data_IF_955200731209
#
_entry.id   IF_955200731209
#
_cell.length_a   1.000
_cell.length_b   1.000
_cell.length_c   1.000
_cell.angle_alpha   90.00
_cell.angle_beta   90.00
_cell.angle_gamma   90.00
#
_symmetry.space_group_name_H-M   'P 1'
#
loop_
_entity.id
_entity.type
_entity.pdbx_description
1 polymer ?
#
# COMPACT_ATOMS: atom_id res chain seq x y z
N UNK A 1 -35.56 30.92 24.58
CA UNK A 1 -34.27 30.91 23.49
C UNK A 1 -32.94 30.55 24.57
N UNK A 2 -32.80 30.49 25.70
CA UNK A 2 -31.65 29.93 26.57
C UNK A 2 -31.67 28.15 26.04
N UNK A 3 -32.94 27.72 26.05
CA UNK A 3 -32.74 25.93 25.88
C UNK A 3 -32.76 25.77 24.90
N UNK A 4 -32.43 25.85 23.53
CA UNK A 4 -31.64 25.75 22.26
C UNK A 4 -30.36 26.16 22.02
N UNK A 5 -29.74 26.96 22.62
CA UNK A 5 -28.43 27.09 23.00
C UNK A 5 -27.69 25.80 23.46
N UNK A 6 -28.32 25.70 25.02
CA UNK A 6 -27.69 24.72 25.50
C UNK A 6 -27.79 23.05 24.78
N UNK A 7 -28.40 22.73 23.90
CA UNK A 7 -29.11 21.68 23.53
C UNK A 7 -28.06 21.60 22.39
N UNK A 8 -27.68 22.60 21.68
CA UNK A 8 -26.43 23.24 20.47
C UNK A 8 -25.44 22.76 21.01
N UNK A 9 -24.92 23.66 22.42
CA UNK A 9 -23.77 23.24 23.13
C UNK A 9 -23.77 21.57 23.27
N UNK A 10 -24.33 21.78 23.75
CA UNK A 10 -24.58 19.78 24.03
C UNK A 10 -24.15 19.08 22.58
N UNK A 11 -24.50 19.21 21.81
CA UNK A 11 -24.11 18.33 20.43
C UNK A 11 -22.63 19.16 19.63
N UNK A 12 -22.49 19.95 19.86
CA UNK A 12 -20.68 20.26 19.67
C UNK A 12 -19.90 19.72 20.73
N UNK A 13 -20.02 19.83 22.13
CA UNK A 13 -19.35 18.91 22.76
C UNK A 13 -19.42 17.38 22.68
N UNK A 14 -20.57 16.97 22.40
CA UNK A 14 -20.75 15.56 22.11
C UNK A 14 -19.96 14.72 21.26
N UNK A 15 -20.09 16.14 19.73
CA UNK A 15 -19.37 15.75 18.61
C UNK A 15 -17.99 15.73 18.69
N UNK A 16 -17.81 17.02 18.99
CA UNK A 16 -16.01 17.26 19.39
C UNK A 16 -15.57 15.94 20.34
N UNK A 17 -16.47 15.49 21.49
CA UNK A 17 -16.02 14.52 22.31
C UNK A 17 -15.33 13.21 21.60
N UNK A 18 -16.25 12.74 20.05
CA UNK A 18 -16.49 11.54 19.55
C UNK A 18 -15.40 11.86 18.69
N UNK A 19 -15.01 12.99 17.75
CA UNK A 19 -14.13 13.64 16.53
C UNK A 19 -12.61 13.18 17.59
N UNK A 20 -12.81 13.74 18.56
CA UNK A 20 -10.92 13.71 19.40
C UNK A 20 -10.78 12.19 19.84
N UNK A 21 -12.11 11.45 20.45
CA UNK A 21 -11.55 9.99 20.67
C UNK A 21 -11.16 9.18 19.75
N UNK A 22 -12.22 9.73 18.36
CA UNK A 22 -11.91 8.75 17.25
C UNK A 22 -9.99 9.19 16.47
N UNK A 23 -9.63 10.20 16.88
CA UNK A 23 -8.60 10.77 16.10
C UNK A 23 -7.45 10.48 17.00
N UNK A 24 -7.65 10.26 18.41
CA UNK A 24 -6.92 9.77 19.62
C UNK A 24 -6.73 8.09 18.97
N UNK A 25 -7.60 7.47 19.05
CA UNK A 25 -7.34 5.42 18.82
C UNK A 25 -6.87 5.82 17.20
N UNK A 26 -6.70 6.55 16.25
CA UNK A 26 -6.58 5.89 14.81
C UNK A 26 -4.46 6.84 14.63
N UNK A 27 -4.40 7.46 16.10
CA UNK A 27 -3.00 8.01 16.00
C UNK A 27 -2.15 6.89 16.68
N UNK A 28 -3.09 6.23 17.83
CA UNK A 28 -2.71 4.89 18.67
C UNK A 28 -1.95 3.92 17.56
N UNK A 29 -3.21 3.42 17.01
CA UNK A 29 -3.18 2.15 15.40
C UNK A 29 -1.97 2.59 14.73
N UNK A 30 -1.62 3.85 14.31
CA UNK A 30 -0.86 4.31 13.31
C UNK A 30 0.73 4.60 14.40
N UNK A 31 0.97 4.63 15.42
CA UNK A 31 2.34 4.66 16.24
C UNK A 31 2.58 3.01 16.27
N UNK A 32 1.44 2.16 16.58
CA UNK A 32 2.04 0.59 16.33
C UNK A 32 2.02 0.33 14.80
N UNK A 33 1.26 0.20 13.98
CA UNK A 33 1.75 0.40 12.69
C UNK A 33 2.84 0.13 12.55
N UNK A 34 3.35 2.17 12.71
CA UNK A 34 4.70 2.33 12.51
C UNK A 34 5.46 1.46 13.03
N UNK A 35 6.26 1.33 14.10
CA UNK A 35 6.71 0.68 15.08
C UNK A 35 6.64 -0.86 14.55
N UNK A 36 5.85 -1.08 14.14
CA UNK A 36 5.47 -2.88 13.68
C UNK A 36 6.52 -2.73 12.16
N UNK A 37 6.01 -1.69 11.70
CA UNK A 37 7.16 -1.68 10.12
C UNK A 37 8.16 -1.01 10.46
N UNK A 38 8.79 -0.59 11.39
CA UNK A 38 10.54 -0.02 11.74
C UNK A 38 11.00 -1.48 12.04
N UNK A 39 9.88 -2.04 13.28
CA UNK A 39 10.84 -3.58 13.21
C UNK A 39 11.14 -4.34 11.81
N UNK A 40 9.96 -4.88 11.41
CA UNK A 40 9.90 -5.38 9.92
C UNK A 40 11.12 -4.90 9.24
N UNK A 41 11.53 -3.66 8.69
CA UNK A 41 12.02 -3.55 8.05
C UNK A 41 13.75 -3.16 8.44
N UNK A 42 13.75 -3.11 9.85
CA UNK A 42 14.89 -3.74 10.50
C UNK A 42 15.71 -4.90 10.32
N UNK A 43 14.74 -5.80 10.05
CA UNK A 43 14.57 -7.58 10.70
C UNK A 43 15.49 -7.33 9.05
N UNK A 44 14.84 -7.06 7.93
CA UNK A 44 14.77 -7.19 6.79
C UNK A 44 16.30 -6.35 6.67
N UNK A 45 16.45 -5.36 6.60
CA UNK A 45 18.13 -5.21 6.53
C UNK A 45 18.98 -5.86 6.77
N UNK A 46 18.89 -5.94 7.95
CA UNK A 46 19.84 -6.48 8.53
C UNK A 46 20.06 -8.35 8.16
N UNK A 47 18.84 -8.74 7.81
CA UNK A 47 18.71 -10.28 6.92
C UNK A 47 19.49 -9.81 5.67
N UNK A 48 19.60 -8.73 4.73
CA UNK A 48 19.67 -8.83 3.63
C UNK A 48 21.35 -8.39 3.65
N UNK A 49 22.10 -7.81 4.94
CA UNK A 49 23.42 -7.34 5.06
C UNK A 49 23.70 -8.33 5.95
N UNK A 50 23.42 -9.11 6.06
CA UNK A 50 24.21 -10.14 6.83
C UNK A 50 24.73 -11.57 5.74
N UNK A 51 25.54 -12.41 6.27
CA UNK A 51 26.05 -13.48 5.29
C UNK A 51 24.98 -14.28 4.51
N UNK A 52 23.72 -14.37 5.14
CA UNK A 52 22.74 -15.47 4.54
C UNK A 52 22.14 -14.27 3.49
N UNK A 53 22.08 -12.63 3.52
CA UNK A 53 21.58 -11.77 2.09
C UNK A 53 22.47 -12.33 1.03
N UNK A 54 23.93 -12.02 1.59
CA UNK A 54 24.54 -12.10 0.45
C UNK A 54 24.75 -13.44 -0.40
N UNK A 55 24.67 -14.55 0.39
CA UNK A 55 24.36 -15.89 -0.16
C UNK A 55 23.16 -15.70 -1.14
N UNK A 56 21.96 -15.55 -0.38
CA UNK A 56 20.06 -15.04 -1.53
C UNK A 56 20.76 -14.36 -3.29
N UNK A 57 21.33 -13.40 -2.75
CA UNK A 57 21.66 -12.48 -4.18
C UNK A 57 23.02 -13.63 -4.30
N UNK A 58 23.93 -14.34 -4.14
CA UNK A 58 24.43 -15.50 -5.42
C UNK A 58 23.10 -16.17 -5.95
N UNK A 59 22.78 -16.83 -4.80
CA UNK A 59 21.64 -17.96 -5.29
C UNK A 59 20.74 -16.96 -6.87
N UNK A 60 20.15 -15.62 -6.82
CA UNK A 60 19.30 -14.75 -7.71
C UNK A 60 20.08 -14.53 -8.57
N UNK A 61 21.56 -14.15 -8.42
CA UNK A 61 22.66 -14.14 -10.01
C UNK A 61 23.01 -15.51 -10.54
N UNK A 62 22.98 -16.94 -10.18
CA UNK A 62 23.37 -17.91 -10.98
C UNK A 62 23.08 -18.93 -9.90
N UNK A 63 21.78 -19.38 -9.95
CA UNK A 63 21.40 -20.83 -9.51
C UNK A 63 22.61 -21.90 -9.47
N UNK A 64 22.95 -22.29 -10.78
CA UNK A 64 23.22 -23.46 -11.03
C UNK A 64 25.04 -23.00 -10.47
N UNK A 65 25.24 -22.50 -10.45
CA UNK A 65 26.49 -22.41 -9.83
C UNK A 65 26.63 -22.38 -8.21
N UNK A 66 25.51 -21.61 -7.34
CA UNK A 66 25.67 -21.41 -6.20
C UNK A 66 25.34 -23.36 -6.03
N UNK A 67 24.66 -24.09 -6.33
CA UNK A 67 24.18 -25.61 -6.39
C UNK A 67 25.73 -26.18 -6.64
N UNK A 68 26.66 -25.90 -7.69
CA UNK A 68 27.42 -26.42 -8.06
C UNK A 68 28.61 -26.30 -6.51
N UNK A 69 28.92 -25.25 -5.95
CA UNK A 69 29.44 -24.52 -4.92
C UNK A 69 28.93 -25.53 -3.29
N UNK A 70 27.84 -26.43 -3.36
CA UNK A 70 27.66 -26.98 -2.67
C UNK A 70 26.26 -26.40 -1.56
N UNK A 71 25.77 -25.46 -2.25
CA UNK A 71 24.67 -24.50 -1.54
C UNK A 71 23.35 -24.96 -1.90
N UNK A 72 22.38 -25.64 -1.08
CA UNK A 72 21.13 -26.27 -1.00
C UNK A 72 20.15 -25.07 -1.35
N UNK A 73 19.98 -24.57 -2.48
CA UNK A 73 18.93 -24.05 -2.80
C UNK A 73 17.81 -24.14 -2.65
N UNK A 74 17.14 -25.18 -2.77
CA UNK A 74 15.96 -25.60 -2.16
C UNK A 74 16.08 -25.18 -0.68
N UNK A 75 16.01 -25.51 0.03
CA UNK A 75 16.42 -25.01 1.93
C UNK A 75 16.25 -23.95 2.08
N UNK A 76 17.18 -23.03 1.15
CA UNK A 76 17.10 -21.61 1.01
C UNK A 76 15.90 -20.43 0.42
N UNK A 77 14.94 -21.25 -0.64
CA UNK A 77 13.93 -21.03 -0.96
C UNK A 77 12.98 -21.28 -0.25
N UNK A 78 13.05 -22.28 0.94
CA UNK A 78 12.01 -22.59 1.71
C UNK A 78 12.07 -21.55 3.13
N UNK A 79 13.26 -21.08 3.01
CA UNK A 79 13.40 -20.40 4.31
C UNK A 79 12.66 -18.57 3.72
N UNK A 80 12.95 -18.39 2.74
CA UNK A 80 12.46 -17.30 1.79
C UNK A 80 11.06 -17.25 2.35
N UNK A 81 10.05 -18.10 1.32
CA UNK A 81 9.15 -18.64 1.74
C UNK A 81 8.06 -18.14 2.89
N UNK A 82 9.16 -19.01 4.00
CA UNK A 82 8.26 -19.05 5.00
C UNK A 82 8.30 -17.39 6.01
N UNK A 83 9.55 -16.79 6.13
CA UNK A 83 9.82 -15.57 6.22
C UNK A 83 9.01 -14.32 5.60
N UNK A 84 9.03 -14.40 4.12
CA UNK A 84 7.39 -13.88 3.49
C UNK A 84 6.15 -13.92 3.64
N UNK A 85 5.90 -15.65 3.81
CA UNK A 85 4.84 -15.61 4.63
C UNK A 85 4.31 -15.28 5.97
N UNK A 86 5.52 -15.21 6.52
CA UNK A 86 5.54 -14.54 8.11
C UNK A 86 4.97 -13.06 8.37
N UNK A 87 5.61 -12.09 7.23
CA UNK A 87 5.38 -10.90 7.41
C UNK A 87 4.36 -10.52 6.52
N UNK A 88 3.72 -11.16 5.31
CA UNK A 88 2.21 -10.82 5.14
C UNK A 88 1.18 -11.59 6.19
N UNK A 89 1.63 -12.45 6.85
CA UNK A 89 0.32 -12.76 7.73
C UNK A 89 0.40 -11.64 8.70
N UNK A 90 1.30 -10.94 9.08
CA UNK A 90 1.44 -9.77 10.13
C UNK A 90 0.43 -8.80 9.56
N UNK A 91 0.99 -8.39 8.28
CA UNK A 91 0.15 -7.32 7.77
C UNK A 91 -1.28 -7.64 7.40
N UNK A 92 -1.85 -8.88 6.76
CA UNK A 92 -2.84 -9.04 6.90
C UNK A 92 -3.85 -9.01 8.15
N UNK A 93 -3.00 -9.04 9.46
CA UNK A 93 -3.78 -9.09 10.59
C UNK A 93 -3.97 -7.85 10.93
N UNK A 94 -2.35 -6.62 10.87
CA UNK A 94 -2.91 -5.17 11.22
C UNK A 94 -4.11 -4.70 10.35
N UNK A 95 -4.48 -5.06 8.57
CA UNK A 95 -5.27 -5.03 8.05
C UNK A 95 -6.32 -5.07 8.33
N UNK A 96 -6.53 -6.28 8.81
CA UNK A 96 -8.47 -6.67 9.22
C UNK A 96 -8.42 -5.86 10.88
N UNK A 97 -7.71 -5.90 11.76
CA UNK A 97 -8.02 -5.05 12.77
C UNK A 97 -7.97 -3.62 12.66
N UNK A 98 -7.52 -2.88 11.41
CA UNK A 98 -7.87 -1.59 11.52
C UNK A 98 -9.22 -1.25 10.86
N UNK A 99 -9.70 -2.56 9.89
CA UNK A 99 -11.03 -2.16 9.09
C UNK A 99 -12.17 -2.80 10.18
N UNK A 100 -11.39 -3.42 11.37
CA UNK A 100 -12.77 -3.77 12.47
C UNK A 100 -14.01 -4.96 11.89
N UNK A 101 -13.84 -5.25 10.71
CA UNK A 101 -14.58 -6.43 10.07
C UNK A 101 -14.09 -7.23 8.69
N UNK A 102 -13.97 -8.45 9.02
CA UNK A 102 -13.66 -9.32 8.11
C UNK A 102 -14.96 -9.87 7.03
N UNK A 103 -15.17 -9.10 5.61
CA UNK A 103 -16.15 -9.40 5.04
C UNK A 103 -15.41 -9.96 3.22
N UNK A 104 -15.59 -11.59 3.27
CA UNK A 104 -14.69 -12.07 2.14
C UNK A 104 -15.26 -11.50 0.82
N UNK A 105 -16.04 -10.91 0.68
CA UNK A 105 -16.73 -10.23 -0.65
C UNK A 105 -16.12 -9.06 -1.10
N UNK A 106 -15.11 -8.73 0.06
CA UNK A 106 -14.57 -7.42 -0.32
C UNK A 106 -13.09 -7.79 -0.81
N UNK A 107 -12.59 -8.69 -0.46
CA UNK A 107 -11.16 -9.19 -1.16
C UNK A 107 -11.47 -9.33 -2.30
N UNK A 108 -11.63 -8.08 -3.67
CA UNK A 108 -11.57 -8.24 -4.84
C UNK A 108 -10.24 -8.67 -5.52
N UNK A 109 -9.72 -9.41 -6.10
CA UNK A 109 -7.86 -9.76 -6.99
C UNK A 109 -7.45 -8.62 -7.13
N UNK A 110 -8.08 -7.95 -8.19
CA UNK A 110 -8.00 -6.28 -9.06
C UNK A 110 -7.23 -5.42 -7.74
N UNK A 111 -8.12 -5.05 -6.36
CA UNK A 111 -7.87 -4.67 -5.18
C UNK A 111 -6.37 -4.75 -4.37
N UNK A 112 -6.19 -6.47 -4.04
CA UNK A 112 -5.47 -6.77 -3.20
C UNK A 112 -4.35 -7.44 -3.89
N UNK A 113 -3.97 -8.39 -5.01
CA UNK A 113 -3.00 -8.98 -5.90
C UNK A 113 -2.52 -7.76 -6.59
N UNK A 114 -3.08 -6.83 -7.43
CA UNK A 114 -3.06 -6.37 -8.62
C UNK A 114 -1.96 -5.00 -7.92
N UNK A 115 -2.84 -4.56 -7.22
CA UNK A 115 -2.26 -3.30 -6.68
C UNK A 115 -0.86 -3.48 -5.54
N UNK A 116 -0.48 -4.36 -5.18
CA UNK A 116 0.23 -5.12 -4.35
C UNK A 116 1.82 -5.72 -5.18
N UNK A 117 0.81 -6.31 -6.21
CA UNK A 117 2.32 -5.82 -7.61
C UNK A 117 2.56 -4.56 -8.00
N UNK A 118 1.91 -3.79 -8.53
CA UNK A 118 2.36 -2.53 -8.41
C UNK A 118 2.84 -1.56 -7.66
N UNK A 119 2.39 -1.67 -6.38
CA UNK A 119 3.47 -1.29 -5.31
C UNK A 119 4.81 -2.06 -5.19
N UNK A 120 4.99 -2.88 -5.54
CA UNK A 120 6.33 -4.00 -5.54
C UNK A 120 7.28 -2.82 -6.83
N UNK A 121 6.39 -3.58 -8.05
CA UNK A 121 7.34 -2.81 -9.24
C UNK A 121 7.62 -1.42 -9.41
N UNK A 122 7.26 -0.49 -8.45
CA UNK A 122 7.10 0.55 -8.46
C UNK A 122 8.52 1.02 -7.28
N UNK A 123 8.09 0.14 -6.24
CA UNK A 123 9.58 0.73 -5.59
C UNK A 123 10.33 -0.14 -5.89
N UNK A 124 10.81 -1.16 -6.71
CA UNK A 124 11.72 -1.92 -7.14
C UNK A 124 11.93 -2.67 -6.30
N UNK A 125 12.17 -4.15 -6.87
CA UNK A 125 12.36 -5.35 -6.08
C UNK A 125 13.68 -5.71 -5.64
N UNK A 126 14.78 -4.41 -5.63
CA UNK A 126 16.39 -4.99 -4.66
C UNK A 126 16.63 -3.91 -3.76
N UNK A 127 15.57 -3.12 -3.18
CA UNK A 127 15.86 -2.49 -2.35
C UNK A 127 14.79 -2.51 -1.27
N UNK A 128 14.56 -2.80 0.26
CA UNK A 128 13.91 -2.32 0.95
C UNK A 128 12.94 -1.45 0.85
N UNK A 129 13.96 -0.24 1.15
CA UNK A 129 13.36 0.96 1.27
C UNK A 129 12.81 1.87 -0.10
N UNK A 130 13.01 1.42 -1.15
CA UNK A 130 12.71 1.24 -2.44
C UNK A 130 11.00 0.68 -2.22
N UNK A 131 11.00 -0.57 -1.50
CA UNK A 131 9.34 -1.25 -1.48
C UNK A 131 8.96 -0.84 -0.14
N UNK A 132 9.06 -0.08 0.78
CA UNK A 132 8.19 0.87 1.18
C UNK A 132 7.41 2.38 0.77
N UNK A 133 8.44 2.50 -0.02
CA UNK A 133 8.35 3.86 -0.57
C UNK A 133 7.34 3.63 -1.86
N UNK A 134 7.36 2.74 -2.39
CA UNK A 134 6.64 2.17 -3.83
C UNK A 134 5.37 2.05 -3.40
N UNK A 135 5.31 1.19 -1.46
CA UNK A 135 3.62 0.96 -0.99
C UNK A 135 3.24 2.20 -0.66
N UNK A 136 3.87 3.20 -0.21
CA UNK A 136 3.18 4.64 0.15
C UNK A 136 2.87 5.52 -0.90
N UNK A 137 3.85 5.82 -1.82
CA UNK A 137 3.36 6.73 -2.99
C UNK A 137 2.40 5.62 -3.93
N UNK A 138 1.82 4.28 -4.17
CA UNK A 138 0.76 4.02 -4.98
C UNK A 138 -0.36 3.96 -3.99
N UNK A 139 0.17 4.24 -2.61
CA UNK A 139 -1.41 3.98 -1.61
C UNK A 139 -1.81 5.66 -1.86
N UNK A 140 -0.64 6.31 -1.75
CA UNK A 140 -1.25 7.83 -1.91
C UNK A 140 -1.83 7.95 -3.46
N UNK A 141 -1.45 7.89 -4.14
CA UNK A 141 -2.37 7.87 -5.61
C UNK A 141 -3.23 7.03 -5.65
N UNK A 142 -3.87 5.93 -5.19
CA UNK A 142 -4.78 5.25 -5.09
C UNK A 142 -5.90 6.05 -4.33
N UNK A 143 -6.11 6.60 -3.12
CA UNK A 143 -6.63 7.49 -2.68
C UNK A 143 -7.12 8.94 -2.94
N UNK A 144 -5.82 9.55 -3.78
CA UNK A 144 -6.13 10.64 -4.52
C UNK A 144 -6.59 10.62 -6.16
N UNK A 145 -6.75 9.69 -6.39
CA UNK A 145 -7.29 9.18 -7.92
C UNK A 145 -9.07 9.37 -7.90
N UNK A 146 -9.41 9.10 -6.31
CA UNK A 146 -11.09 9.40 -6.32
C UNK A 146 -11.27 10.74 -6.44
N UNK A 147 -10.82 11.87 -5.47
CA UNK A 147 -11.09 12.89 -5.74
C UNK A 147 -10.85 13.82 -6.87
N UNK A 148 -9.54 13.38 -7.31
CA UNK A 148 -9.40 13.86 -8.80
C UNK A 148 -10.20 13.72 -9.81
N UNK A 149 -10.75 12.43 -9.73
CA UNK A 149 -11.54 12.08 -11.19
C UNK A 149 -12.73 12.66 -10.61
N UNK A 150 -13.31 12.92 -9.26
CA UNK A 150 -14.23 13.65 -9.13
C UNK A 150 -14.37 14.96 -9.55
N UNK A 151 -13.51 15.94 -9.14
CA UNK A 151 -13.00 17.03 -9.94
C UNK A 151 -13.08 17.47 -11.40
N UNK A 152 -12.25 16.45 -12.33
CA UNK A 152 -12.36 16.11 -13.41
C UNK A 152 -13.45 16.43 -13.90
N UNK A 153 -14.65 14.95 -13.43
CA UNK A 153 -15.90 14.94 -13.77
C UNK A 153 -16.83 16.05 -13.64
N UNK A 154 -16.67 16.52 -12.22
CA UNK A 154 -17.33 18.17 -12.36
C UNK A 154 -17.01 19.08 -13.27
N UNK A 155 -15.96 19.20 -13.00
CA UNK A 155 -15.55 20.00 -14.06
C UNK A 155 -15.63 20.08 -15.66
N UNK A 156 -15.80 19.14 -16.02
CA UNK A 156 -16.33 18.68 -17.47
C UNK A 156 -18.02 18.81 -17.48
N UNK A 157 -18.70 18.35 -16.66
CA UNK A 157 -20.09 18.70 -16.53
C UNK A 157 -20.55 19.98 -16.02
N UNK A 158 -19.69 21.01 -15.99
CA UNK A 158 -20.20 22.35 -15.06
C UNK A 158 -21.31 22.85 -15.48
N UNK A 159 -21.75 22.67 -17.13
CA UNK A 159 -23.11 22.97 -17.91
C UNK A 159 -24.16 22.28 -17.74
N UNK A 160 -24.14 21.11 -17.38
CA UNK A 160 -24.90 19.80 -17.13
C UNK A 160 -25.75 20.10 -16.11
N UNK A 161 -26.94 20.08 -16.16
CA UNK A 161 -28.11 19.83 -14.67
C UNK A 161 -27.93 18.73 -14.13
N UNK A 162 -27.78 18.70 -12.81
CA UNK A 162 -27.73 18.03 -12.11
C UNK A 162 -28.37 16.63 -11.98
N UNK A 163 -29.57 16.28 -12.23
CA UNK A 163 -30.40 15.27 -12.90
C UNK A 163 -30.13 14.62 -13.95
N UNK A 164 -28.92 14.99 -15.09
CA UNK A 164 -29.25 14.43 -16.43
C UNK A 164 -28.17 12.96 -16.18
N UNK A 165 -29.28 11.95 -16.59
CA UNK A 165 -28.88 10.58 -16.76
C UNK A 165 -26.98 10.24 -16.41
N UNK A 166 -26.21 11.37 -17.39
CA UNK A 166 -24.77 11.22 -18.11
C UNK A 166 -24.21 11.59 -17.06
N UNK A 167 -24.44 12.94 -16.12
CA UNK A 167 -23.49 13.26 -15.25
C UNK A 167 -23.53 12.11 -13.87
N UNK A 168 -24.91 11.46 -13.61
CA UNK A 168 -24.77 10.15 -12.33
C UNK A 168 -24.27 9.33 -12.99
N UNK A 169 -24.00 8.74 -14.33
CA UNK A 169 -23.31 7.35 -14.84
C UNK A 169 -22.57 8.27 -14.82
N UNK A 170 -21.01 9.01 -15.09
CA UNK A 170 -20.42 9.54 -14.69
C UNK A 170 -19.67 9.38 -13.45
N UNK A 171 -20.43 9.48 -12.40
CA UNK A 171 -19.83 9.94 -10.89
C UNK A 171 -20.05 8.40 -10.58
N UNK A 172 -20.70 7.65 -11.03
CA UNK A 172 -20.70 6.11 -10.19
C UNK A 172 -19.93 5.75 -10.75
N UNK A 173 -18.65 6.08 -12.15
CA UNK A 173 -17.89 5.33 -12.82
C UNK A 173 -16.69 5.85 -12.01
N UNK A 174 -16.22 6.52 -11.08
CA UNK A 174 -15.22 7.13 -10.44
C UNK A 174 -14.33 5.55 -9.56
N UNK A 175 -15.40 4.83 -9.06
CA UNK A 175 -14.54 3.33 -8.51
C UNK A 175 -13.61 2.88 -9.14
N UNK A 176 -13.96 2.95 -10.71
CA UNK A 176 -13.07 2.10 -11.73
C UNK A 176 -12.08 3.29 -12.02
N UNK A 177 -12.05 4.76 -12.51
CA UNK A 177 -10.86 5.48 -12.72
C UNK A 177 -9.54 5.44 -11.64
N UNK A 178 -10.00 4.71 -10.28
CA UNK A 178 -8.49 4.30 -9.68
C UNK A 178 -7.65 3.41 -10.41
N UNK A 179 -8.33 1.94 -10.96
CA UNK A 179 -7.51 1.08 -11.47
C UNK A 179 -7.50 1.55 -12.75
N UNK A 180 -8.02 2.02 -13.60
CA UNK A 180 -7.39 2.98 -14.28
C UNK A 180 -6.01 4.18 -14.13
N UNK A 181 -5.97 4.32 -13.42
CA UNK A 181 -4.89 5.36 -13.15
C UNK A 181 -4.09 4.23 -12.67
N UNK A 182 -3.91 3.60 -11.95
CA UNK A 182 -2.84 2.61 -11.57
C UNK A 182 -2.59 1.57 -12.93
N UNK A 183 -3.39 1.21 -13.84
CA UNK A 183 -2.84 0.76 -15.11
C UNK A 183 -1.77 1.46 -15.74
N UNK A 184 -2.00 2.68 -16.01
CA UNK A 184 -1.43 4.05 -16.27
C UNK A 184 -0.16 4.06 -15.76
N UNK A 185 -0.32 4.47 -14.33
CA UNK A 185 0.92 4.37 -13.52
C UNK A 185 1.99 3.23 -13.68
N UNK A 186 1.13 2.17 -13.77
CA UNK A 186 2.31 0.81 -14.14
C UNK A 186 2.95 0.92 -15.82
N UNK A 187 2.10 1.43 -16.66
CA UNK A 187 2.42 1.56 -17.93
C UNK A 187 3.76 2.58 -17.99
N UNK A 188 3.41 3.63 -17.35
CA UNK A 188 4.81 5.09 -17.35
C UNK A 188 5.53 5.00 -16.77
N UNK A 189 5.70 3.69 -15.75
CA UNK A 189 7.12 3.53 -14.50
C UNK A 189 7.91 2.40 -15.43
N UNK A 190 7.07 1.38 -15.74
CA UNK A 190 7.72 0.46 -16.94
C UNK A 190 8.36 1.01 -17.89
N UNK A 191 7.70 2.14 -18.85
CA UNK A 191 8.99 2.82 -19.97
C UNK A 191 9.82 3.44 -18.81
N UNK A 192 9.43 4.61 -18.31
CA UNK A 192 10.44 5.71 -17.91
C UNK A 192 11.06 4.87 -16.71
N UNK A 193 11.24 3.92 -15.69
CA UNK A 193 11.81 3.61 -15.02
C UNK A 193 11.35 1.97 -14.32
N UNK A 194 12.47 1.37 -15.61
CA UNK A 194 12.32 -0.14 -15.23
C UNK A 194 12.97 -0.59 -14.14
N UNK A 195 13.95 0.07 -13.42
CA UNK A 195 14.58 -0.74 -11.85
C UNK A 195 14.04 -0.57 -11.04
N UNK A 196 12.31 0.24 -10.86
CA UNK A 196 12.03 1.63 -9.71
C UNK A 196 11.99 2.34 -9.20
N UNK A 197 11.71 2.87 -8.59
CA UNK A 197 12.05 4.40 -8.30
C UNK A 197 13.18 4.33 -7.39
N UNK A 198 13.76 3.51 -6.76
CA UNK A 198 14.79 3.58 -5.93
C UNK A 198 15.64 2.01 -6.14
N UNK A 199 16.59 2.14 -7.67
CA UNK A 199 17.24 0.79 -7.88
C UNK A 199 17.93 0.22 -6.82
N UNK A 200 18.65 -0.93 -6.69
CA UNK A 200 19.48 -1.86 -5.73
C UNK A 200 20.85 -0.83 -6.07
N UNK A 201 21.30 -1.04 -5.15
CA UNK A 201 22.84 -0.19 -4.84
C UNK A 201 23.18 -2.14 -5.51
N UNK A 202 24.72 -1.67 -6.15
CA UNK A 202 25.47 -2.65 -6.41
C UNK A 202 26.70 -2.56 -5.32
N UNK A 203 26.88 -3.64 -5.05
CA UNK A 203 28.09 -3.52 -3.99
C UNK A 203 28.85 -3.81 -4.93
N UNK A 204 29.74 -2.91 -5.38
CA UNK A 204 31.45 -2.90 -6.33
C UNK A 204 32.23 -3.37 -5.16
N UNK A 205 32.91 -4.35 -4.82
CA UNK A 205 34.00 -4.81 -4.66
C UNK A 205 34.93 -4.64 -5.27
#
# INVERSE_FOLDING_TARGET
SNIIDKMEYQKLLSELVIKGSSIYVKLCYTGLFVIVLLIIFFLCERALNSPWGRMMRAIRDNEVSANAMGKNVIKRHLQVFVLGSAVVGIAGAMLTTLNGQFTPGSYVPLRFTFLIWVMVIIGGSGNNLGSVLGGFIVWFIWIEAAPVAKYIIEFATFGIGETSSIKIHLLNSIPYFRFFVMGLLMLLILRYMPKGILPEKKINN
#
